data_IF_715450114181
#
_entry.id   IF_715450114181
#
_cell.length_a   1.000
_cell.length_b   1.000
_cell.length_c   1.000
_cell.angle_alpha   90.00
_cell.angle_beta   90.00
_cell.angle_gamma   90.00
#
_symmetry.space_group_name_H-M   'P 1'
#
loop_
_entity.id
_entity.type
_entity.pdbx_description
1 polymer ?
#
# COMPACT_ATOMS: atom_id res chain seq x y z
N UNK A 1 -15.18 11.96 -10.23
CA UNK A 1 -15.00 11.14 -9.09
C UNK A 1 -14.34 9.54 -9.27
N UNK A 2 -13.47 9.38 -8.75
CA UNK A 2 -12.51 8.47 -8.24
C UNK A 2 -12.76 7.29 -7.98
N UNK A 3 -13.87 7.42 -6.98
CA UNK A 3 -14.12 6.37 -5.53
C UNK A 3 -15.88 6.16 -5.68
N UNK A 4 -16.10 5.23 -6.22
CA UNK A 4 -16.94 3.88 -6.97
C UNK A 4 -17.86 3.77 -5.21
N UNK A 5 -18.85 3.94 -4.86
CA UNK A 5 -19.61 3.77 -3.60
C UNK A 5 -20.96 2.96 -3.83
N UNK A 6 -20.66 1.45 -3.36
CA UNK A 6 -21.54 0.57 -3.48
C UNK A 6 -22.36 0.09 -2.23
N UNK A 7 -23.23 0.15 -1.94
CA UNK A 7 -24.21 0.33 -0.75
C UNK A 7 -24.92 -1.13 -0.54
N UNK A 8 -24.77 -2.21 0.66
CA UNK A 8 -25.33 -3.57 0.51
C UNK A 8 -25.84 -3.31 1.57
N UNK A 9 -26.81 -4.70 2.17
CA UNK A 9 -27.55 -4.20 3.50
C UNK A 9 -26.32 -4.78 4.31
N UNK A 10 -25.09 -5.02 5.41
CA UNK A 10 -24.57 -5.39 6.04
C UNK A 10 -23.50 -4.15 6.43
N UNK A 11 -23.29 -3.95 4.37
CA UNK A 11 -21.56 -3.29 4.29
C UNK A 11 -21.88 -2.30 3.45
N UNK A 12 -21.12 -1.13 3.40
CA UNK A 12 -20.57 -0.01 1.89
C UNK A 12 -19.27 -0.39 1.66
N UNK A 13 -19.43 -0.31 0.42
CA UNK A 13 -17.34 -0.83 -0.18
C UNK A 13 -17.74 0.21 -1.05
N UNK A 14 -16.57 0.99 -0.69
CA UNK A 14 -16.04 2.42 -1.32
C UNK A 14 -14.41 1.86 -2.01
N UNK A 15 -14.58 1.60 -3.52
CA UNK A 15 -13.66 1.42 -4.25
C UNK A 15 -12.91 2.58 -4.87
N UNK A 16 -11.33 3.16 -4.33
CA UNK A 16 -10.91 4.14 -5.00
C UNK A 16 -9.96 3.82 -6.19
N UNK A 17 -10.45 3.94 -7.40
CA UNK A 17 -9.80 3.44 -8.84
C UNK A 17 -8.46 4.22 -8.71
N UNK A 18 -7.96 5.30 -8.11
CA UNK A 18 -6.90 6.26 -8.27
C UNK A 18 -5.72 5.32 -7.42
N UNK A 19 -5.93 5.10 -6.31
CA UNK A 19 -5.03 3.92 -5.84
C UNK A 19 -5.15 2.28 -5.92
N UNK A 20 -5.63 2.07 -6.80
CA UNK A 20 -5.73 0.56 -7.28
C UNK A 20 -4.78 0.07 -8.19
N UNK A 21 -3.94 -0.53 -7.80
CA UNK A 21 -2.13 -1.32 -8.64
C UNK A 21 -2.86 -2.68 -9.20
N UNK A 22 -4.30 -3.11 -9.24
CA UNK A 22 -4.58 -4.29 -10.01
C UNK A 22 -4.09 -5.09 -9.32
N UNK A 23 -3.69 -4.93 -7.91
CA UNK A 23 -3.13 -6.42 -7.20
C UNK A 23 -3.80 -7.62 -7.18
N UNK A 24 -5.03 -7.69 -7.77
CA UNK A 24 -5.93 -8.71 -7.94
C UNK A 24 -6.00 -9.49 -7.02
N UNK A 25 -6.33 -9.10 -5.56
CA UNK A 25 -6.32 -9.84 -3.98
C UNK A 25 -8.21 -9.75 -4.67
N UNK A 26 -8.49 -9.07 -4.60
CA UNK A 26 -9.85 -8.88 -4.36
C UNK A 26 -10.86 -9.56 -5.39
N UNK A 27 -10.46 -10.16 -6.77
CA UNK A 27 -10.94 -10.86 -7.44
C UNK A 27 -10.14 -12.22 -7.36
N UNK A 28 -9.73 -12.64 -6.87
CA UNK A 28 -8.95 -13.76 -6.88
C UNK A 28 -9.53 -14.24 -5.40
N UNK A 29 -9.53 -13.05 -4.35
CA UNK A 29 -10.30 -13.91 -3.18
C UNK A 29 -11.58 -14.00 -3.15
N UNK A 30 -12.66 -13.04 -3.70
CA UNK A 30 -14.06 -12.88 -3.79
C UNK A 30 -13.94 -12.40 -5.20
N UNK A 31 -14.22 -13.84 -6.37
CA UNK A 31 -14.88 -13.33 -7.90
C UNK A 31 -16.28 -13.04 -7.50
N UNK A 32 -17.07 -13.33 -6.27
CA UNK A 32 -18.76 -13.23 -6.03
C UNK A 32 -18.59 -11.48 -5.97
N UNK A 33 -17.74 -11.05 -5.05
CA UNK A 33 -18.19 -9.18 -4.80
C UNK A 33 -17.51 -9.03 -5.93
N UNK A 34 -16.06 -9.07 -6.15
CA UNK A 34 -15.51 -8.30 -7.61
C UNK A 34 -15.79 -9.12 -8.51
N UNK A 35 -16.70 -8.77 -9.35
CA UNK A 35 -16.68 -9.44 -10.72
C UNK A 35 -15.69 -8.65 -11.80
N UNK A 36 -14.92 -9.03 -12.45
CA UNK A 36 -14.29 -8.25 -13.44
C UNK A 36 -14.34 -8.65 -14.94
N UNK A 37 -14.57 -7.37 -15.97
CA UNK A 37 -14.80 -7.34 -17.26
C UNK A 37 -16.74 -8.02 -17.40
N UNK A 38 -17.19 -7.39 -16.80
CA UNK A 38 -18.72 -7.41 -16.88
C UNK A 38 -18.92 -6.11 -16.94
N UNK A 39 -20.47 -6.23 -18.05
CA UNK A 39 -20.81 -4.70 -18.21
C UNK A 39 -21.97 -4.58 -17.31
N UNK A 40 -21.82 -3.67 -16.13
CA UNK A 40 -22.90 -3.01 -15.49
C UNK A 40 -22.31 -2.97 -13.97
N UNK A 41 -22.46 -3.56 -13.20
CA UNK A 41 -22.77 -3.68 -11.39
C UNK A 41 -21.69 -4.64 -11.35
N UNK A 42 -20.20 -4.45 -11.06
CA UNK A 42 -19.41 -5.43 -11.13
C UNK A 42 -18.82 -5.60 -9.37
N UNK A 43 -19.28 -4.59 -8.40
CA UNK A 43 -19.24 -4.93 -6.76
C UNK A 43 -20.79 -5.14 -6.12
N UNK A 44 -20.64 -6.45 -5.70
CA UNK A 44 -21.84 -6.87 -4.96
C UNK A 44 -21.59 -6.79 -3.44
N UNK A 45 -22.05 -6.07 -2.59
CA UNK A 45 -21.51 -6.42 -1.11
C UNK A 45 -22.19 -7.41 -0.36
N UNK A 46 -23.57 -7.42 -1.13
CA UNK A 46 -24.66 -8.74 -0.33
C UNK A 46 -24.17 -10.16 -0.48
N UNK A 47 -22.91 -10.35 -1.38
CA UNK A 47 -22.38 -11.97 -1.90
C UNK A 47 -21.69 -12.46 -0.48
N UNK A 48 -21.00 -11.57 0.68
CA UNK A 48 -20.74 -12.04 1.46
C UNK A 48 -20.76 -11.06 3.23
N UNK A 49 -20.67 -12.05 4.15
CA UNK A 49 -20.78 -11.52 5.41
C UNK A 49 -20.24 -10.21 5.32
N UNK A 50 -20.20 -9.46 6.69
CA UNK A 50 -19.70 -7.79 6.57
C UNK A 50 -18.29 -8.27 7.41
N UNK A 51 -18.08 -9.19 8.15
CA UNK A 51 -16.75 -9.65 8.67
C UNK A 51 -15.79 -10.13 7.52
N UNK A 52 -16.02 -10.74 6.55
CA UNK A 52 -15.53 -11.35 5.25
C UNK A 52 -14.77 -10.07 4.41
N UNK A 53 -16.13 -9.18 3.94
CA UNK A 53 -15.74 -7.62 3.52
C UNK A 53 -14.65 -6.60 3.93
N UNK A 54 -14.94 -7.02 5.49
CA UNK A 54 -13.97 -6.17 6.20
C UNK A 54 -12.36 -6.61 6.15
N UNK A 55 -12.26 -8.30 6.28
CA UNK A 55 -11.11 -9.02 5.83
C UNK A 55 -10.52 -8.70 4.41
N UNK A 56 -11.30 -8.53 3.28
CA UNK A 56 -11.23 -8.04 2.07
C UNK A 56 -10.72 -6.51 1.98
N UNK A 57 -11.33 -5.69 2.87
CA UNK A 57 -11.17 -4.62 2.60
C UNK A 57 -9.57 -4.26 3.63
N UNK A 58 -9.39 -4.72 4.51
CA UNK A 58 -7.99 -5.25 5.14
C UNK A 58 -6.81 -5.73 4.26
N UNK A 59 -7.26 -6.93 3.18
CA UNK A 59 -6.37 -7.29 2.49
C UNK A 59 -5.94 -6.41 1.37
N UNK A 60 -6.20 -5.50 1.04
CA UNK A 60 -6.59 -4.24 0.07
C UNK A 60 -4.60 -3.47 0.05
N UNK A 61 -3.66 -4.11 -0.72
CA UNK A 61 -2.16 -3.44 -0.31
C UNK A 61 -2.29 -2.12 -0.33
N UNK A 62 -2.80 -0.79 -1.39
CA UNK A 62 -3.26 -0.07 -1.73
C UNK A 62 -4.21 0.51 -1.17
N UNK A 63 -4.55 0.34 -0.30
CA UNK A 63 -6.08 0.71 0.44
C UNK A 63 -6.90 1.50 -0.57
N UNK A 64 -7.34 1.02 -2.26
CA UNK A 64 -8.07 0.95 -2.76
C UNK A 64 -9.33 0.85 -2.70
N UNK A 65 -9.52 -0.05 -1.68
CA UNK A 65 -10.52 -0.73 -1.06
C UNK A 65 -10.74 -0.73 0.67
N UNK A 66 -12.20 0.10 1.04
CA UNK A 66 -12.72 0.95 1.83
C UNK A 66 -13.81 0.25 2.34
N UNK A 67 -14.31 -0.86 3.29
CA UNK A 67 -15.56 -1.39 3.64
C UNK A 67 -15.40 -0.57 5.20
N UNK A 68 -17.23 -0.34 4.96
CA UNK A 68 -17.65 0.28 6.10
C UNK A 68 -19.06 -0.30 6.50
N UNK A 69 -19.78 -0.89 7.89
CA UNK A 69 -20.13 -1.40 8.48
C UNK A 69 -21.22 -1.05 8.42
N UNK A 70 -23.00 -0.97 8.07
CA UNK A 70 -23.78 -0.13 7.80
C UNK A 70 -24.83 -0.80 9.52
N UNK A 71 -25.63 0.25 9.61
CA UNK A 71 -26.35 0.25 10.82
C UNK A 71 -27.14 -0.86 11.36
N UNK A 72 -26.89 -1.61 11.99
CA UNK A 72 -27.46 -3.42 12.60
C UNK A 72 -27.06 -3.82 13.30
N UNK A 73 -25.58 -3.13 14.20
CA UNK A 73 -25.13 -4.42 15.27
C UNK A 73 -24.09 -3.78 15.82
N UNK A 74 -23.27 -4.36 16.78
CA UNK A 74 -22.16 -3.46 17.80
C UNK A 74 -21.59 -3.33 16.69
N UNK A 75 -20.35 -2.41 16.19
CA UNK A 75 -19.62 -1.92 15.81
C UNK A 75 -19.56 -1.11 14.18
N UNK A 76 -21.19 -0.51 14.48
CA UNK A 76 -21.56 0.67 13.24
C UNK A 76 -20.50 2.02 13.31
N UNK A 77 -20.52 2.41 11.75
CA UNK A 77 -19.72 3.08 11.52
C UNK A 77 -17.93 2.52 11.23
N UNK A 78 -17.98 1.30 12.12
CA UNK A 78 -16.11 0.77 11.67
C UNK A 78 -15.99 0.38 10.59
N UNK A 79 -14.97 0.66 10.30
CA UNK A 79 -14.15 0.44 8.88
C UNK A 79 -13.07 -0.48 8.52
N UNK A 80 -12.86 -0.65 7.81
CA UNK A 80 -11.27 -2.19 7.25
C UNK A 80 -9.91 -1.00 7.31
N UNK A 81 -10.30 0.58 7.68
CA UNK A 81 -9.13 1.47 7.95
C UNK A 81 -8.29 1.21 9.40
N UNK A 82 -8.44 0.97 9.89
CA UNK A 82 -8.10 0.67 11.72
C UNK A 82 -6.52 0.93 11.47
N UNK A 83 -6.50 1.51 12.29
CA UNK A 83 -4.71 1.76 12.74
C UNK A 83 -3.86 0.35 12.85
N UNK A 84 -2.67 -0.19 12.23
CA UNK A 84 -2.39 -1.53 12.36
C UNK A 84 -1.10 -1.48 13.62
N UNK A 85 -1.09 -3.04 13.63
CA UNK A 85 -0.56 -3.06 15.19
C UNK A 85 0.48 -3.17 15.03
N UNK A 86 1.58 -3.27 14.00
CA UNK A 86 2.74 -2.55 13.32
C UNK A 86 3.05 -2.13 12.15
N UNK A 87 4.18 -1.20 12.11
CA UNK A 87 4.32 -0.39 10.85
C UNK A 87 5.27 -1.31 9.93
N UNK A 88 4.77 -1.29 8.85
CA UNK A 88 5.19 -2.37 7.72
C UNK A 88 5.43 -1.50 6.49
N UNK A 89 6.63 -2.27 5.74
CA UNK A 89 7.06 -1.84 4.82
C UNK A 89 7.12 -3.31 4.07
N UNK A 90 6.30 -3.71 2.93
CA UNK A 90 6.15 -4.72 2.59
C UNK A 90 7.06 -4.47 1.00
N UNK A 91 8.39 -4.99 0.77
CA UNK A 91 8.91 -4.63 -1.13
C UNK A 91 8.07 -5.81 -1.70
N UNK A 92 7.42 -5.29 -2.61
CA UNK A 92 6.75 -6.62 -3.80
C UNK A 92 7.65 -6.54 -4.96
N UNK A 93 7.63 -7.99 -5.04
CA UNK A 93 8.35 -8.58 -6.27
C UNK A 93 8.35 -7.46 -7.57
N UNK A 94 9.15 -6.83 -8.37
CA UNK A 94 8.87 -6.28 -9.29
C UNK A 94 7.53 -5.03 -9.71
N UNK A 95 7.43 -4.40 -8.46
CA UNK A 95 6.40 -3.84 -7.68
C UNK A 95 6.31 -2.78 -7.19
N UNK A 96 6.01 -2.43 -6.04
CA UNK A 96 5.85 -0.81 -5.43
C UNK A 96 6.29 -1.45 -4.02
N UNK A 97 6.56 -0.18 -3.07
CA UNK A 97 6.58 -0.39 -1.62
C UNK A 97 5.32 -0.45 -0.99
N UNK A 98 5.02 -1.66 -0.30
CA UNK A 98 3.14 -1.26 -0.06
C UNK A 98 3.06 -1.20 1.77
N UNK A 99 3.08 -0.44 2.06
CA UNK A 99 3.03 0.42 3.49
C UNK A 99 1.85 0.28 3.85
N UNK A 100 1.89 0.13 5.36
CA UNK A 100 0.80 -0.35 6.29
C UNK A 100 1.12 0.36 7.50
N UNK A 101 0.90 1.99 7.88
CA UNK A 101 1.32 2.38 9.44
C UNK A 101 -0.02 3.61 9.37
N UNK A 102 0.37 3.94 10.21
CA UNK A 102 -0.93 5.26 10.65
C UNK A 102 -0.13 5.97 9.93
N UNK A 103 -0.48 6.63 8.32
CA UNK A 103 0.45 7.45 7.41
C UNK A 103 0.22 9.20 7.47
N UNK A 104 1.31 9.24 7.59
CA UNK A 104 1.33 10.59 7.06
C UNK A 104 2.47 11.23 5.78
N UNK A 105 2.20 11.32 4.34
CA UNK A 105 2.79 11.60 3.26
C UNK A 105 2.84 13.48 2.72
N UNK A 106 4.27 13.82 2.60
CA UNK A 106 4.13 15.06 3.01
C UNK A 106 3.61 16.08 4.08
N UNK A 107 3.55 15.71 5.25
CA UNK A 107 2.93 16.36 6.42
C UNK A 107 1.18 15.81 6.59
N UNK A 108 0.78 15.04 5.01
CA UNK A 108 -0.94 15.12 5.11
C UNK A 108 -1.13 13.65 5.74
N UNK A 109 -2.05 13.41 6.84
CA UNK A 109 -2.11 12.46 6.76
C UNK A 109 -3.24 11.59 5.92
N UNK A 110 -3.16 10.48 6.02
CA UNK A 110 -3.90 9.57 5.13
C UNK A 110 -5.01 8.77 5.52
N UNK A 111 -5.82 8.97 4.75
CA UNK A 111 -7.29 8.40 5.10
C UNK A 111 -7.26 7.39 5.26
N UNK A 112 -6.32 6.50 4.65
CA UNK A 112 -6.24 4.75 4.81
C UNK A 112 -4.96 4.64 5.31
N UNK A 113 -4.99 3.32 6.13
CA UNK A 113 -3.42 3.31 6.56
C UNK A 113 -2.43 2.67 5.85
N UNK A 114 -3.16 2.06 4.51
CA UNK A 114 -2.47 1.43 3.56
C UNK A 114 -2.18 2.38 2.46
N UNK A 115 -1.21 2.20 1.50
CA UNK A 115 -0.20 2.93 0.24
C UNK A 115 0.64 2.24 -0.72
N UNK A 116 0.56 2.30 -1.67
CA UNK A 116 1.52 1.61 -2.40
C UNK A 116 2.10 3.12 -2.81
N UNK A 117 3.40 2.71 -2.49
CA UNK A 117 4.45 3.65 -3.18
C UNK A 117 5.75 3.50 -4.74
N UNK A 118 5.93 3.97 -5.41
CA UNK A 118 6.58 3.57 -6.44
C UNK A 118 7.86 3.47 -6.21
N UNK A 119 8.56 2.62 -6.75
CA UNK A 119 9.52 1.83 -6.61
C UNK A 119 10.78 1.90 -7.68
N UNK A 120 9.77 2.46 -9.29
CA UNK A 120 10.32 1.65 -10.87
C UNK A 120 10.90 3.31 -10.55
N UNK A 121 10.13 4.04 -10.26
CA UNK A 121 10.37 6.10 -11.08
C UNK A 121 9.66 5.71 -12.25
N UNK A 122 8.50 5.08 -12.63
CA UNK A 122 7.65 5.40 -13.65
C UNK A 122 6.43 6.27 -13.52
N UNK A 123 5.61 6.06 -12.04
CA UNK A 123 4.50 6.18 -11.77
C UNK A 123 4.51 7.74 -12.44
N UNK A 124 3.17 8.10 -13.20
CA UNK A 124 3.01 9.66 -13.11
C UNK A 124 1.93 10.08 -12.01
N UNK A 125 1.61 9.13 -11.13
CA UNK A 125 1.53 9.67 -9.83
C UNK A 125 2.08 9.32 -8.72
N UNK A 126 3.51 10.03 -8.81
CA UNK A 126 4.50 10.26 -7.60
C UNK A 126 3.85 10.57 -6.41
N UNK A 127 4.37 10.60 -5.07
CA UNK A 127 5.00 9.20 -4.98
C UNK A 127 4.57 7.81 -5.00
N UNK A 128 2.93 7.77 -5.46
CA UNK A 128 2.29 6.65 -5.54
C UNK A 128 2.56 6.03 -6.46
N UNK A 129 2.18 4.65 -6.45
CA UNK A 129 2.00 3.82 -7.72
C UNK A 129 0.99 3.95 -7.93
N UNK A 130 1.06 3.25 -9.50
CA UNK A 130 -0.39 3.66 -10.77
C UNK A 130 -0.37 2.93 -11.26
N UNK A 131 0.37 1.94 -10.83
CA UNK A 131 0.82 0.54 -12.01
C UNK A 131 1.82 0.89 -12.97
N UNK A 132 2.47 1.65 -13.39
CA UNK A 132 3.22 1.63 -14.38
C UNK A 132 4.57 0.82 -14.58
N UNK A 133 4.76 -0.04 -13.46
CA UNK A 133 6.12 -0.78 -12.95
C UNK A 133 5.42 -1.86 -14.21
N UNK A 134 4.39 -2.32 -14.46
CA UNK A 134 4.03 -3.95 -15.22
C UNK A 134 4.67 -3.14 -16.82
N UNK A 135 4.30 -2.11 -17.08
CA UNK A 135 4.12 -1.20 -18.65
C UNK A 135 5.93 -1.43 -19.14
N UNK A 136 6.41 -0.84 -18.09
CA UNK A 136 7.82 -0.50 -17.96
C UNK A 136 8.53 -1.66 -18.09
N UNK A 137 8.04 -2.51 -17.34
CA UNK A 137 9.12 -3.89 -17.34
C UNK A 137 10.17 -3.85 -16.49
N UNK A 138 9.52 -3.52 -15.06
CA UNK A 138 10.45 -2.67 -14.17
C UNK A 138 11.18 -4.46 -13.22
N UNK A 139 11.99 -4.60 -13.01
CA UNK A 139 12.62 -6.06 -12.98
C UNK A 139 13.06 -5.80 -10.93
N UNK A 140 12.93 -6.06 -9.95
CA UNK A 140 13.42 -5.93 -8.95
C UNK A 140 13.15 -6.73 -7.89
N UNK A 141 14.21 -7.59 -7.22
CA UNK A 141 13.59 -8.22 -6.23
C UNK A 141 12.72 -7.91 -5.22
N UNK A 142 11.48 -8.74 -4.40
CA UNK A 142 10.83 -8.46 -3.00
C UNK A 142 11.74 -8.89 -2.19
N UNK A 143 12.93 -9.70 -2.52
CA UNK A 143 14.02 -10.55 -1.26
C UNK A 143 15.10 -9.18 -1.00
N UNK A 144 14.69 -8.12 -0.40
CA UNK A 144 16.46 -7.93 0.33
C UNK A 144 16.55 -8.38 1.12
N UNK A 145 17.99 -8.31 0.82
CA UNK A 145 18.81 -9.21 2.40
C UNK A 145 18.53 -8.57 3.40
N UNK A 146 18.22 -9.86 4.19
CA UNK A 146 18.35 -9.62 6.17
C UNK A 146 19.62 -8.84 6.70
N UNK A 147 19.26 -7.82 6.90
CA UNK A 147 20.35 -7.16 8.01
C UNK A 147 20.36 -7.44 9.52
N UNK A 148 21.42 -6.97 10.35
CA UNK A 148 21.37 -7.21 11.67
C UNK A 148 20.89 -5.92 12.27
N UNK A 149 19.77 -6.02 13.13
CA UNK A 149 18.67 -5.23 13.85
C UNK A 149 18.52 -5.47 15.03
N UNK A 150 18.28 -4.48 16.00
CA UNK A 150 17.47 -4.36 17.07
C UNK A 150 15.95 -5.21 17.46
N UNK A 151 15.49 -5.07 18.08
CA UNK A 151 13.92 -5.27 18.19
C UNK A 151 13.29 -3.45 18.80
N UNK A 152 12.09 -2.97 18.04
CA UNK A 152 11.85 -1.91 18.49
C UNK A 152 10.81 -1.53 19.61
N UNK A 153 11.70 -0.81 20.67
CA UNK A 153 10.16 -1.20 21.60
C UNK A 153 8.61 -1.09 21.64
N UNK A 154 8.61 0.17 20.78
CA UNK A 154 7.31 0.31 19.68
C UNK A 154 7.23 0.05 18.32
N UNK A 155 6.38 -1.03 18.11
CA UNK A 155 6.54 -1.99 16.20
C UNK A 155 5.33 -0.63 15.54
N UNK A 156 4.16 0.54 16.19
CA UNK A 156 3.55 1.32 15.46
C UNK A 156 3.51 2.82 16.03
N UNK A 157 2.79 3.64 15.71
CA UNK A 157 2.38 4.99 15.56
C UNK A 157 2.27 5.63 14.38
N UNK A 158 2.74 6.81 14.46
CA UNK A 158 2.92 7.78 12.82
C UNK A 158 3.92 7.53 12.10
N UNK A 159 3.91 6.97 11.07
CA UNK A 159 4.69 7.43 9.35
C UNK A 159 5.23 7.91 8.85
N UNK A 160 5.72 8.86 8.89
CA UNK A 160 6.28 10.05 8.03
C UNK A 160 7.11 9.57 6.81
N UNK A 161 6.32 9.85 5.72
CA UNK A 161 7.27 9.83 4.27
C UNK A 161 7.13 10.72 3.95
N UNK A 162 8.56 11.54 3.44
CA UNK A 162 8.74 12.57 2.39
C UNK A 162 9.51 11.83 1.38
N UNK A 163 8.60 12.15 0.06
CA UNK A 163 9.37 12.23 -1.10
C UNK A 163 10.90 13.59 -1.04
N UNK A 164 11.67 12.82 -1.50
CA UNK A 164 12.63 14.20 -1.43
C UNK A 164 12.80 14.73 -3.00
N UNK A 165 12.93 15.87 -3.37
CA UNK A 165 12.92 16.29 -4.69
C UNK A 165 13.99 15.49 -5.47
N UNK A 166 14.07 14.91 -6.46
CA UNK A 166 14.87 14.34 -6.94
C UNK A 166 15.12 12.96 -6.19
N UNK A 167 15.14 12.60 -5.51
CA UNK A 167 15.50 11.97 -4.64
C UNK A 167 14.59 10.82 -3.92
N UNK A 168 15.58 10.03 -2.91
CA UNK A 168 14.73 9.26 -2.56
C UNK A 168 12.98 9.15 -1.38
N UNK A 169 12.54 8.02 -0.88
CA UNK A 169 11.90 8.66 -0.09
C UNK A 169 12.29 8.86 1.50
N UNK A 170 12.15 9.40 2.00
CA UNK A 170 12.96 9.32 3.41
C UNK A 170 11.46 8.95 4.31
N UNK A 171 11.81 8.11 5.19
CA UNK A 171 10.79 7.58 6.01
C UNK A 171 11.24 7.39 7.51
N UNK A 172 10.36 8.35 8.58
CA UNK A 172 10.53 8.57 9.72
C UNK A 172 8.92 7.97 10.62
N UNK A 173 9.77 7.15 11.35
CA UNK A 173 8.87 6.35 12.36
C UNK A 173 8.63 4.91 12.66
N UNK A 174 8.81 4.45 13.53
CA UNK A 174 9.44 2.91 13.79
C UNK A 174 8.60 1.80 12.48
N UNK A 175 9.15 0.92 11.58
CA UNK A 175 9.22 0.46 10.57
C UNK A 175 9.72 -0.68 10.52
N UNK A 176 8.93 -2.06 10.18
CA UNK A 176 9.93 -3.31 9.66
C UNK A 176 9.80 -3.25 8.44
N UNK A 177 10.85 -3.21 7.80
CA UNK A 177 10.54 -3.70 6.08
C UNK A 177 10.81 -5.49 5.94
N UNK A 178 9.73 -5.77 5.83
CA UNK A 178 9.65 -6.80 5.25
C UNK A 178 9.35 -7.15 3.42
N UNK A 179 10.20 -8.52 3.39
CA UNK A 179 10.17 -9.03 1.91
C UNK A 179 9.00 -9.58 1.26
N UNK A 180 8.77 -9.42 -0.07
CA UNK A 180 7.41 -10.03 -0.46
C UNK A 180 6.91 -11.51 -0.22
N UNK A 181 7.80 -12.60 0.71
CA UNK A 181 7.49 -13.43 0.86
C UNK A 181 7.39 -13.03 3.00
N UNK A 182 7.18 -12.19 3.63
CA UNK A 182 7.09 -11.64 5.00
C UNK A 182 7.96 -12.20 5.55
N UNK A 183 9.08 -12.58 5.74
CA UNK A 183 10.49 -12.57 6.23
C UNK A 183 10.89 -11.02 6.47
N UNK A 184 10.67 -10.60 7.96
CA UNK A 184 11.52 -9.65 8.50
C UNK A 184 13.00 -9.25 7.98
N UNK A 185 13.40 -8.34 7.70
CA UNK A 185 14.95 -7.89 6.50
C UNK A 185 15.15 -7.07 7.16
N UNK A 186 14.45 -5.83 7.99
CA UNK A 186 14.92 -4.82 9.07
C UNK A 186 13.77 -3.92 9.52
N UNK A 187 14.76 -3.47 10.95
CA UNK A 187 13.50 -2.70 11.36
C UNK A 187 14.13 -1.60 12.15
N UNK A 188 14.11 -0.16 12.00
CA UNK A 188 14.48 0.78 12.15
C UNK A 188 13.26 2.59 12.05
N UNK A 189 14.01 3.29 12.87
CA UNK A 189 12.97 4.40 13.23
C UNK A 189 13.34 5.42 11.82
N UNK A 190 14.17 5.34 11.32
CA UNK A 190 14.65 6.17 9.76
C UNK A 190 15.14 5.59 9.13
N UNK A 191 15.02 5.70 7.55
CA UNK A 191 15.36 4.61 6.50
C UNK A 191 15.32 6.00 5.12
N UNK A 192 15.43 5.62 4.07
CA UNK A 192 15.83 6.14 3.02
C UNK A 192 15.28 5.19 1.79
N UNK A 193 14.27 4.85 0.94
CA UNK A 193 13.96 3.92 0.44
C UNK A 193 13.49 4.63 -1.25
N UNK A 194 14.28 3.61 -1.85
CA UNK A 194 14.51 4.42 -3.42
C UNK A 194 13.01 4.05 -4.28
N UNK A 195 13.18 5.24 -4.85
CA UNK A 195 11.59 5.71 -5.81
C UNK A 195 12.27 5.49 -7.31
N UNK A 196 12.89 5.50 -7.44
CA UNK A 196 13.89 5.89 -8.98
C UNK A 196 13.95 4.70 -9.89
N UNK A 197 14.04 3.60 -8.82
CA UNK A 197 14.30 2.19 -9.93
C UNK A 197 15.82 1.98 -10.31
N UNK A 198 16.86 2.65 -9.83
CA UNK A 198 18.21 2.54 -10.32
C UNK A 198 19.06 2.08 -9.23
N UNK A 199 18.17 2.12 -7.92
CA UNK A 199 19.28 1.41 -6.94
C UNK A 199 19.62 -0.16 -7.05
N UNK A 200 20.98 0.21 -6.54
CA UNK A 200 22.01 -1.67 -6.83
C UNK A 200 21.53 -2.36 -5.18
N UNK A 201 20.82 -1.00 -4.16
CA UNK A 201 21.04 -1.82 -2.68
C UNK A 201 19.71 -1.92 -2.37
N UNK A 202 18.60 -2.17 -3.50
CA UNK A 202 16.84 -1.91 -3.13
C UNK A 202 16.54 -3.08 -1.92
N UNK A 203 15.90 -2.06 -1.41
CA UNK A 203 14.97 -1.58 -1.69
C UNK A 203 15.21 0.11 -1.16
N UNK A 204 16.63 0.28 -0.69
CA UNK A 204 17.29 1.45 -0.37
C UNK A 204 17.59 2.03 -1.17
N UNK A 205 17.56 3.37 -1.04
CA UNK A 205 18.77 4.35 -1.70
C UNK A 205 20.23 3.88 -1.78
N UNK A 206 21.12 4.07 -2.61
CA UNK A 206 22.16 4.36 -2.85
C UNK A 206 22.56 5.24 -3.66
N UNK A 207 22.05 6.56 -3.74
CA UNK A 207 22.44 7.54 -4.53
C UNK A 207 22.21 7.86 -6.10
N UNK A 208 22.02 6.87 -6.58
CA UNK A 208 21.84 6.41 -7.94
C UNK A 208 20.71 6.89 -8.85
N UNK A 209 20.22 7.78 -7.74
CA UNK A 209 18.93 8.84 -8.65
C UNK A 209 19.91 9.96 -9.25
N UNK A 210 21.43 10.16 -9.01
CA UNK A 210 21.65 11.31 -9.21
C UNK A 210 22.02 11.23 -10.51
N UNK A 211 22.78 9.71 -10.69
CA UNK A 211 23.80 9.54 -12.10
C UNK A 211 22.17 8.90 -13.24
N UNK A 212 21.16 8.78 -12.63
CA UNK A 212 19.97 8.34 -13.13
C UNK A 212 18.97 9.28 -13.83
N UNK A 213 19.26 10.59 -13.32
CA UNK A 213 18.79 11.52 -13.51
C UNK A 213 17.40 11.91 -13.24
N UNK A 214 16.70 11.51 -12.17
CA UNK A 214 16.01 10.92 -11.80
C UNK A 214 14.87 12.50 -11.46
N UNK A 215 13.64 12.70 -12.27
CA UNK A 215 13.31 13.49 -12.07
C UNK A 215 11.87 13.50 -11.46
N UNK A 216 11.30 14.19 -10.04
CA UNK A 216 9.82 13.80 -9.13
C UNK A 216 10.17 14.97 -8.16
N UNK A 217 8.93 15.19 -8.16
CA UNK A 217 8.55 16.00 -6.38
C UNK A 217 8.55 15.47 -5.62
#
# INVERSE_FOLDING_TARGET
MSIETVVGREATIHFDASKCIHSRNCVLSHPDVFVPNVQGEWIHPDAQPVEELMHLGKSCPSGAIRVVRNAAGAGVGANSDGAPLVNTVRVRENGPLAIEAELQIRGTPQTSPRATLCRCGQSKNKPFCDGAHAVAGFVASGEPVTVQFEALAVRNGTLNVQPLPNGPLMVKGNLEVVSGTGRTCNKVSETYLCRCGHSKNKPYCDGSHNSAGFIAE
#
